data_IF_218975640636
#
_entry.id   IF_218975640636
#
_cell.length_a   1.000
_cell.length_b   1.000
_cell.length_c   1.000
_cell.angle_alpha   90.00
_cell.angle_beta   90.00
_cell.angle_gamma   90.00
#
_symmetry.space_group_name_H-M   'P 1'
#
loop_
_entity.id
_entity.type
_entity.pdbx_description
1 polymer ?
#
# COMPACT_ATOMS: atom_id res chain seq x y z
N UNK A 1 -18.47 17.86 -3.83
CA UNK A 1 -17.12 17.61 -3.43
C UNK A 1 -17.29 17.07 -2.19
N UNK A 2 -16.85 15.53 -2.21
CA UNK A 2 -16.88 14.88 -0.71
C UNK A 2 -15.56 14.71 -0.35
N UNK A 3 -15.05 15.37 0.75
CA UNK A 3 -13.73 15.53 1.23
C UNK A 3 -13.58 14.82 2.23
N UNK A 4 -14.26 13.68 2.41
CA UNK A 4 -14.56 13.12 3.13
C UNK A 4 -13.12 11.88 3.21
N UNK A 5 -13.09 11.61 1.74
CA UNK A 5 -11.82 10.24 1.51
C UNK A 5 -10.49 10.67 1.75
N UNK A 6 -10.23 11.81 1.21
CA UNK A 6 -9.17 12.31 1.63
C UNK A 6 -8.26 11.78 2.67
N UNK A 7 -6.83 11.56 2.58
CA UNK A 7 -5.92 10.62 3.73
C UNK A 7 -4.69 10.79 3.49
N UNK A 8 -3.61 10.83 4.43
CA UNK A 8 -2.84 10.11 3.89
C UNK A 8 -2.00 8.92 5.16
N UNK A 9 -1.86 7.90 4.01
CA UNK A 9 -1.31 6.71 4.53
C UNK A 9 0.08 6.97 4.57
N UNK A 10 0.87 6.12 6.03
CA UNK A 10 2.23 6.12 6.17
C UNK A 10 2.41 4.89 6.27
N UNK A 11 3.43 4.69 5.14
CA UNK A 11 4.10 3.33 5.16
C UNK A 11 5.48 3.04 5.30
N UNK A 12 6.04 1.92 5.95
CA UNK A 12 7.14 1.53 5.60
C UNK A 12 8.11 0.54 5.18
N UNK A 13 9.12 0.40 5.36
CA UNK A 13 10.14 -0.95 5.08
C UNK A 13 11.06 -0.93 5.42
N UNK A 14 11.59 -2.43 6.00
CA UNK A 14 12.69 -2.47 6.61
C UNK A 14 13.77 -3.34 5.89
N UNK A 15 13.26 -3.66 4.44
CA UNK A 15 14.25 -4.58 3.57
C UNK A 15 14.85 -3.59 2.78
N UNK A 16 16.03 -3.75 2.37
CA UNK A 16 16.33 -3.63 1.10
C UNK A 16 16.20 -3.40 -0.02
N UNK A 17 15.00 -4.36 -0.51
CA UNK A 17 14.48 -4.61 -1.51
C UNK A 17 12.97 -3.88 -1.42
N UNK A 18 12.93 -3.48 -3.03
CA UNK A 18 11.61 -2.81 -2.75
C UNK A 18 10.46 -3.35 -3.21
N UNK A 19 10.98 -3.88 -4.28
CA UNK A 19 9.56 -5.01 -4.95
C UNK A 19 9.80 -6.35 -4.73
N UNK A 20 9.11 -7.06 -4.32
CA UNK A 20 8.84 -8.40 -4.04
C UNK A 20 8.49 -9.17 -5.11
N UNK A 21 7.79 -8.88 -6.16
CA UNK A 21 7.27 -9.77 -7.38
C UNK A 21 6.23 -8.73 -8.26
N UNK A 22 6.47 -9.22 -9.28
CA UNK A 22 5.57 -8.66 -10.72
C UNK A 22 4.76 -9.67 -11.22
N UNK A 23 2.99 -10.00 -11.54
CA UNK A 23 2.43 -11.14 -11.83
C UNK A 23 0.95 -10.06 -12.54
N UNK A 24 0.78 -10.99 -13.20
CA UNK A 24 -0.90 -11.01 -13.66
C UNK A 24 -1.51 -11.61 -12.77
N UNK A 25 -2.82 -11.34 -12.54
CA UNK A 25 -3.80 -11.82 -11.55
C UNK A 25 -4.45 -12.69 -12.88
N UNK A 26 -4.84 -13.75 -12.20
CA UNK A 26 -5.80 -14.77 -13.10
C UNK A 26 -7.17 -14.71 -12.86
N UNK A 27 -7.53 -13.91 -11.95
CA UNK A 27 -9.38 -13.44 -11.53
C UNK A 27 -9.35 -12.65 -10.59
N UNK A 28 -10.08 -12.56 -10.43
CA UNK A 28 -10.38 -11.38 -8.82
C UNK A 28 -11.85 -10.86 -8.75
N UNK A 29 -11.72 -10.34 -7.81
CA UNK A 29 -13.22 -8.99 -7.19
C UNK A 29 -12.19 -7.77 -6.89
N UNK A 30 -13.41 -7.13 -6.30
CA UNK A 30 -13.13 -5.72 -5.92
C UNK A 30 -12.26 -5.45 -4.61
N UNK A 31 -12.10 -6.37 -3.75
CA UNK A 31 -11.35 -6.73 -2.86
C UNK A 31 -10.08 -8.39 -2.55
N UNK A 32 -10.23 -8.74 -3.74
CA UNK A 32 -9.22 -9.95 -3.94
C UNK A 32 -9.00 -10.02 -5.31
N UNK A 33 -7.82 -11.00 -5.47
CA UNK A 33 -7.35 -11.56 -6.63
C UNK A 33 -7.06 -12.89 -6.64
N UNK A 34 -6.91 -13.36 -7.65
CA UNK A 34 -6.21 -15.21 -7.86
C UNK A 34 -5.13 -14.99 -8.65
N UNK A 35 -4.35 -15.82 -8.63
CA UNK A 35 -2.79 -16.63 -9.09
C UNK A 35 -2.24 -17.61 -9.64
N UNK A 36 -1.66 -17.69 -10.40
CA UNK A 36 -1.14 -18.71 -10.97
C UNK A 36 -0.06 -19.71 -9.37
N UNK A 37 0.04 -19.34 -8.61
CA UNK A 37 0.98 -19.84 -7.67
C UNK A 37 1.33 -18.97 -6.28
N UNK A 38 1.25 -18.80 -5.43
CA UNK A 38 1.27 -18.38 -4.18
C UNK A 38 2.71 -18.14 -4.12
N UNK A 39 3.36 -16.94 -4.00
CA UNK A 39 5.01 -17.15 -3.76
C UNK A 39 4.76 -17.25 -2.29
N UNK A 40 6.22 -17.99 -1.79
CA UNK A 40 6.34 -18.05 0.02
C UNK A 40 6.69 -16.99 0.57
N UNK A 41 7.49 -16.02 -0.23
CA UNK A 41 7.97 -14.75 0.18
C UNK A 41 7.04 -13.69 0.58
N UNK A 42 5.79 -13.65 0.06
CA UNK A 42 4.74 -13.03 0.03
C UNK A 42 4.10 -12.99 1.71
N UNK A 43 3.81 -11.63 2.16
CA UNK A 43 3.18 -11.79 3.78
C UNK A 43 1.93 -10.97 3.64
N UNK A 44 1.15 -11.33 4.82
CA UNK A 44 0.06 -10.32 5.29
C UNK A 44 0.64 -9.28 6.00
N UNK A 45 0.26 -7.84 5.38
CA UNK A 45 0.63 -6.59 5.58
C UNK A 45 1.82 -6.02 3.96
N UNK A 46 1.63 -6.86 3.04
CA UNK A 46 2.43 -6.31 2.48
C UNK A 46 1.48 -5.60 1.23
N UNK A 47 2.41 -4.26 0.67
CA UNK A 47 1.83 -3.68 -0.18
C UNK A 47 1.52 -4.11 -2.38
N UNK A 48 0.05 -4.16 -2.17
CA UNK A 48 -0.38 -4.13 -3.09
C UNK A 48 -0.29 -2.95 -3.81
N UNK A 49 0.52 -2.74 -5.08
CA UNK A 49 0.35 -1.89 -6.57
C UNK A 49 -0.21 -2.53 -7.65
N UNK A 50 -1.66 -1.83 -8.09
CA UNK A 50 -1.94 -2.60 -9.36
C UNK A 50 -1.31 -1.23 -10.20
N UNK A 51 -0.60 -1.73 -11.20
CA UNK A 51 0.33 -1.04 -12.23
C UNK A 51 -0.51 -1.14 -13.41
N UNK A 52 -1.60 -1.83 -13.80
CA UNK A 52 -2.03 -1.78 -15.18
C UNK A 52 -3.45 -2.58 -14.97
N UNK A 53 -4.70 -1.85 -15.95
CA UNK A 53 -5.42 -3.52 -15.77
C UNK A 53 -7.10 -2.55 -14.80
N UNK A 54 -7.81 -3.21 -14.62
CA UNK A 54 -8.64 -2.38 -13.75
C UNK A 54 -8.35 -2.16 -12.51
N UNK A 55 -8.26 -0.66 -11.93
CA UNK A 55 -8.19 -0.05 -11.09
C UNK A 55 -6.02 0.30 -10.69
N UNK A 56 -5.87 0.60 -11.77
CA UNK A 56 -4.56 1.36 -12.00
C UNK A 56 -4.28 2.13 -11.25
N UNK A 57 -2.60 2.65 -10.31
CA UNK A 57 -2.92 3.28 -9.36
C UNK A 57 -3.46 2.77 -8.55
N UNK A 58 -4.20 2.32 -8.20
CA UNK A 58 -4.86 2.18 -6.59
C UNK A 58 -3.61 1.22 -5.73
N UNK A 59 -3.78 1.44 -4.57
CA UNK A 59 -2.84 0.83 -3.67
C UNK A 59 -3.37 0.08 -2.54
N UNK A 60 -3.26 -1.13 -2.16
CA UNK A 60 -3.41 -1.56 -1.20
C UNK A 60 -2.43 -3.10 -0.15
N UNK A 61 -3.24 -3.25 1.12
CA UNK A 61 -2.40 -3.90 1.81
C UNK A 61 -3.22 -5.64 1.96
N UNK A 62 -2.02 -6.49 1.96
CA UNK A 62 -2.76 -7.95 2.13
C UNK A 62 -3.27 -8.24 3.11
N UNK A 63 -4.38 -8.95 3.25
CA UNK A 63 -5.22 -9.21 4.87
C UNK A 63 -5.18 -10.66 4.89
N UNK A 64 -4.82 -11.43 3.45
CA UNK A 64 -5.26 -12.77 4.12
C UNK A 64 -4.32 -13.29 2.48
N UNK A 65 -4.41 -14.56 3.12
CA UNK A 65 -3.19 -15.50 1.69
C UNK A 65 -3.66 -16.94 2.09
N UNK A 66 -4.38 -17.21 1.34
CA UNK A 66 -5.30 -18.37 0.56
C UNK A 66 -4.20 -19.18 -0.09
N UNK A 67 -3.09 -20.11 0.28
CA UNK A 67 -2.77 -20.78 -0.54
C UNK A 67 -3.48 -21.76 -1.31
N UNK A 68 -4.63 -22.25 -0.68
CA UNK A 68 -5.52 -23.65 -1.44
C UNK A 68 -5.89 -23.21 -2.78
N UNK A 69 -6.95 -22.34 -2.78
CA UNK A 69 -7.69 -21.40 -3.59
C UNK A 69 -6.74 -20.28 -4.18
N UNK A 70 -5.66 -20.11 -3.82
CA UNK A 70 -4.83 -19.36 -4.24
C UNK A 70 -5.27 -17.54 -5.05
N UNK A 71 -5.77 -17.58 -3.42
CA UNK A 71 -6.68 -16.41 -3.29
C UNK A 71 -5.30 -15.04 -2.72
N UNK A 72 -5.42 -14.19 -3.09
CA UNK A 72 -5.04 -12.75 -2.09
C UNK A 72 -6.05 -11.53 -1.89
N UNK A 73 -6.09 -11.68 -0.33
CA UNK A 73 -7.23 -10.94 -0.08
C UNK A 73 -6.64 -9.57 0.18
N UNK A 74 -7.52 -8.26 -0.07
CA UNK A 74 -6.70 -6.55 0.03
C UNK A 74 -7.77 -6.08 1.45
N UNK A 75 -6.82 -5.32 2.21
CA UNK A 75 -7.84 -4.10 3.11
C UNK A 75 -9.01 -3.86 2.52
N UNK A 76 -8.70 -3.01 1.22
CA UNK A 76 -9.71 -2.20 0.87
C UNK A 76 -10.42 -2.32 -0.38
N UNK A 77 -11.74 -2.69 -1.49
CA UNK A 77 -11.92 -3.05 -2.30
C UNK A 77 -11.43 -1.78 -3.66
N UNK A 78 -11.14 -2.11 -4.75
CA UNK A 78 -11.09 -1.00 -5.56
C UNK A 78 -11.82 0.04 -5.99
N UNK A 79 -11.94 1.06 -6.19
CA UNK A 79 -12.79 2.23 -6.42
C UNK A 79 -13.26 2.11 -7.93
N UNK A 80 -14.73 2.81 -7.69
CA UNK A 80 -14.67 3.12 -9.62
C UNK A 80 -15.75 1.60 -10.05
N UNK A 81 -16.14 0.85 -8.84
CA UNK A 81 -16.37 -0.58 -9.53
C UNK A 81 -15.68 -1.34 -9.66
N UNK A 82 -14.41 -1.05 -10.23
CA UNK A 82 -13.50 -1.62 -10.78
C UNK A 82 -12.92 -2.77 -9.73
N UNK A 83 -12.27 -4.42 -10.51
CA UNK A 83 -12.16 -5.37 -10.16
C UNK A 83 -10.47 -5.97 -10.50
N UNK A 84 -9.68 -6.49 -9.79
CA UNK A 84 -8.99 -7.23 -9.87
C UNK A 84 -9.76 -8.53 -11.33
N UNK A 85 -8.40 -8.38 -12.31
CA UNK A 85 -9.30 -8.85 -13.19
C UNK A 85 -7.94 -9.79 -14.09
N UNK A 86 -7.69 -11.04 -15.20
CA UNK A 86 -6.67 -11.28 -15.89
C UNK A 86 -5.99 -10.20 -16.48
N UNK A 87 -6.45 -9.14 -16.96
CA UNK A 87 -5.52 -7.86 -17.24
C UNK A 87 -5.00 -6.98 -16.01
N UNK A 88 -5.21 -7.08 -15.09
CA UNK A 88 -4.74 -6.70 -14.12
C UNK A 88 -3.22 -7.40 -13.85
N UNK A 89 -2.62 -6.28 -13.92
CA UNK A 89 -1.29 -6.23 -13.71
C UNK A 89 -0.34 -5.59 -12.29
N UNK A 90 -0.11 -6.40 -11.21
CA UNK A 90 0.06 -6.13 -9.97
C UNK A 90 1.74 -6.01 -9.80
N UNK A 91 2.16 -4.99 -8.53
CA UNK A 91 3.08 -5.68 -7.84
C UNK A 91 2.88 -5.56 -6.18
N UNK A 92 3.96 -6.65 -5.73
CA UNK A 92 3.91 -6.64 -4.27
C UNK A 92 5.05 -6.00 -4.03
N UNK A 93 4.77 -5.19 -2.87
CA UNK A 93 6.13 -4.66 -2.30
C UNK A 93 6.30 -5.07 -0.86
N UNK A 94 7.53 -5.05 -0.06
CA UNK A 94 7.88 -4.49 1.23
C UNK A 94 6.87 -3.70 2.20
N UNK A 95 6.60 -2.82 1.29
CA UNK A 95 5.97 -1.72 2.59
C UNK A 95 4.69 -2.33 3.43
N UNK A 96 4.45 -2.11 4.71
CA UNK A 96 3.59 -2.07 5.36
C UNK A 96 2.70 -0.95 6.11
N UNK A 97 1.46 -0.99 6.05
CA UNK A 97 0.93 0.28 6.37
C UNK A 97 0.98 0.41 7.81
N UNK A 98 1.24 1.43 8.43
CA UNK A 98 1.72 2.18 9.75
C UNK A 98 0.58 2.53 10.42
N UNK A 99 -0.56 3.66 9.62
CA UNK A 99 -1.38 4.67 10.13
C UNK A 99 -2.22 5.36 8.78
N UNK A 100 -2.96 5.43 8.59
CA UNK A 100 -3.69 6.44 8.02
C UNK A 100 -4.37 7.57 9.26
N UNK A 101 -4.24 8.74 8.09
CA UNK A 101 -4.36 9.88 8.67
C UNK A 101 -5.48 10.90 7.98
N UNK A 102 -6.84 11.05 8.83
CA UNK A 102 -7.40 12.05 7.89
C UNK A 102 -6.99 13.35 8.51
N UNK A 103 -7.86 14.53 8.10
CA UNK A 103 -7.68 15.57 8.03
C UNK A 103 -8.51 15.56 9.58
N UNK A 104 -9.53 14.97 9.80
CA UNK A 104 -10.58 15.09 11.49
C UNK A 104 -9.76 14.30 12.47
N UNK A 105 -8.55 13.99 12.25
CA UNK A 105 -7.96 13.19 13.01
C UNK A 105 -6.50 13.84 14.11
N UNK A 106 -6.54 15.61 14.09
CA UNK A 106 -5.85 16.24 14.40
C UNK A 106 -6.57 16.46 16.03
N UNK A 107 -6.36 16.71 16.67
CA UNK A 107 -4.79 16.39 17.35
C UNK A 107 -3.96 15.41 17.59
N UNK A 108 -5.30 14.55 17.73
CA UNK A 108 -4.82 12.88 18.06
C UNK A 108 -3.91 12.19 17.47
N UNK A 109 -3.43 12.64 15.89
CA UNK A 109 -2.40 12.21 15.23
C UNK A 109 -0.83 12.32 15.34
N UNK A 110 -0.62 13.36 16.17
CA UNK A 110 0.67 13.32 16.74
C UNK A 110 1.34 12.77 17.65
N UNK A 111 0.42 11.63 18.80
CA UNK A 111 1.09 10.90 19.96
C UNK A 111 1.15 9.83 19.29
N UNK A 112 0.62 8.85 17.87
CA UNK A 112 0.73 8.10 17.15
C UNK A 112 2.23 7.94 16.61
N UNK A 113 2.53 9.28 15.72
CA UNK A 113 4.10 9.20 15.08
C UNK A 113 5.00 9.16 15.79
N UNK A 114 5.01 9.59 17.09
CA UNK A 114 5.69 10.00 18.57
C UNK A 114 6.23 8.74 19.08
N UNK A 115 5.15 7.67 18.81
CA UNK A 115 5.25 6.19 19.08
C UNK A 115 6.42 5.28 18.44
N UNK A 116 6.99 5.53 17.22
CA UNK A 116 8.12 5.23 16.53
C UNK A 116 9.27 5.17 17.05
N UNK A 117 9.49 4.51 18.13
CA UNK A 117 10.95 3.61 19.03
C UNK A 117 10.80 2.36 18.35
N UNK A 118 11.51 2.47 17.23
CA UNK A 118 12.69 1.06 16.95
C UNK A 118 13.61 1.74 16.40
N UNK A 119 14.71 0.31 16.84
CA UNK A 119 15.94 0.84 16.62
C UNK A 119 16.93 0.68 15.89
N UNK A 120 17.42 1.80 15.18
CA UNK A 120 18.47 1.80 14.00
C UNK A 120 17.96 0.84 12.79
N UNK A 121 16.86 1.00 12.16
CA UNK A 121 17.00 1.16 10.49
C UNK A 121 16.48 2.15 10.01
N UNK A 122 17.12 2.13 8.45
CA UNK A 122 16.28 3.27 7.51
C UNK A 122 14.87 2.63 7.17
N UNK A 123 14.04 3.63 7.22
CA UNK A 123 13.05 4.14 7.16
C UNK A 123 12.84 5.02 6.10
N UNK A 124 11.86 4.34 4.95
CA UNK A 124 11.46 5.17 3.93
C UNK A 124 10.18 5.07 4.19
N UNK A 125 9.66 6.70 3.97
CA UNK A 125 8.67 7.00 4.04
C UNK A 125 8.58 7.20 2.31
N UNK A 126 6.95 6.74 2.12
CA UNK A 126 6.19 6.57 0.87
C UNK A 126 5.07 7.46 1.67
N UNK A 127 5.00 8.78 0.55
CA UNK A 127 3.60 9.41 0.68
C UNK A 127 2.51 9.46 -0.05
N UNK A 128 1.42 8.77 -0.43
CA UNK A 128 0.61 8.79 -1.15
C UNK A 128 -0.31 9.83 -1.22
N UNK A 129 -0.67 10.66 -1.96
CA UNK A 129 -1.91 12.06 -2.38
C UNK A 129 -2.68 11.57 -3.34
N UNK A 130 -3.81 11.19 -2.45
CA UNK A 130 -4.87 10.09 -3.56
C UNK A 130 -5.88 11.89 -3.56
N UNK A 131 -6.26 11.76 -4.67
CA UNK A 131 -7.81 12.96 -4.96
C UNK A 131 -8.27 12.52 -6.21
N UNK A 132 -9.59 11.75 -6.05
CA UNK A 132 -10.93 12.09 -7.11
C UNK A 132 -11.04 13.03 -8.27
N UNK A 133 -10.38 14.25 -7.75
CA UNK A 133 -10.70 15.60 -8.46
C UNK A 133 -9.83 15.47 -9.95
N UNK A 134 -9.21 14.49 -10.19
CA UNK A 134 -8.67 14.43 -11.73
C UNK A 134 -9.48 14.25 -12.83
N UNK A 135 -9.48 15.03 -14.21
CA UNK A 135 -10.38 14.70 -15.10
C UNK A 135 -10.18 13.65 -15.95
N UNK A 136 -11.43 13.13 -16.38
CA UNK A 136 -11.55 11.58 -16.80
C UNK A 136 -10.58 11.73 -17.82
N UNK A 137 -9.44 10.66 -17.17
CA UNK A 137 -8.01 10.13 -18.55
C UNK A 137 -6.92 10.62 -17.37
N UNK A 138 -6.83 11.61 -16.37
CA UNK A 138 -5.65 11.74 -15.49
C UNK A 138 -5.46 11.31 -14.34
N UNK A 139 -5.20 9.90 -14.34
CA UNK A 139 -4.42 9.72 -12.69
C UNK A 139 -3.47 10.18 -12.14
N UNK A 140 -3.12 11.60 -12.08
CA UNK A 140 -2.12 11.89 -11.28
C UNK A 140 -1.51 11.41 -10.18
N UNK A 141 -1.02 10.11 -10.19
CA UNK A 141 -0.53 9.31 -9.15
C UNK A 141 1.07 9.77 -9.39
N UNK A 142 1.25 11.09 -8.47
CA UNK A 142 2.63 11.27 -8.68
C UNK A 142 3.50 10.67 -7.07
N UNK A 143 3.92 9.72 -7.50
CA UNK A 143 5.09 9.52 -6.38
C UNK A 143 5.98 10.81 -6.22
N UNK A 144 5.64 11.76 -5.15
CA UNK A 144 6.33 12.75 -5.17
C UNK A 144 7.89 13.20 -4.60
N UNK A 145 8.28 12.14 -3.63
CA UNK A 145 9.24 11.80 -2.93
C UNK A 145 9.17 10.62 -2.08
N UNK A 146 10.70 9.69 -2.33
CA UNK A 146 10.79 8.74 -1.72
C UNK A 146 11.50 9.10 -0.16
N UNK A 147 11.63 9.86 0.56
CA UNK A 147 12.75 10.60 1.49
C UNK A 147 12.96 9.11 2.33
N UNK A 148 14.05 9.13 2.24
CA UNK A 148 15.00 7.67 3.19
C UNK A 148 15.47 8.92 4.27
N UNK A 149 14.69 8.56 6.27
CA UNK A 149 16.01 8.89 6.64
C UNK A 149 16.31 7.82 7.71
N UNK A 150 17.80 8.66 7.75
CA UNK A 150 18.88 7.61 8.69
C UNK A 150 18.93 8.29 10.43
N UNK A 151 18.01 7.62 11.51
CA UNK A 151 18.33 7.45 12.47
C UNK A 151 19.25 7.10 13.23
N UNK A 152 20.61 7.54 13.72
CA UNK A 152 21.32 6.68 14.42
C UNK A 152 20.85 6.58 16.25
N UNK A 153 20.54 4.95 16.04
CA UNK A 153 20.88 4.92 18.20
C UNK A 153 21.40 5.72 18.77
N UNK A 154 20.50 6.33 19.55
CA UNK A 154 20.98 6.74 20.99
C UNK A 154 20.93 5.62 22.26
N UNK A 155 21.40 5.04 22.10
CA UNK A 155 21.85 4.20 23.77
C UNK A 155 21.49 5.35 24.70
N UNK A 156 20.40 5.23 25.60
CA UNK A 156 20.44 5.53 26.67
C UNK A 156 20.49 4.34 27.21
N UNK A 157 21.71 5.07 27.83
CA UNK A 157 22.14 4.15 29.28
C UNK A 157 21.86 4.67 30.57
#
# INVERSE_FOLDING_TARGET
MDSSLARIVVRYNTTEKYQKSTFFATAGGSNYFDVSFVQTAWEIGDEVSVLSGGGAGQIRNITAIDTVNKRITVDEGLFNGESYDSNSYIMLSSFKKIATLKGSDYPSVTNKLLRFNARSKKIQFKIEVWSPSGFTGQWDMGISDISTVYIPDRIIK
#
